data_IF_244577257244
#
_entry.id   IF_244577257244
#
_cell.length_a   1.000
_cell.length_b   1.000
_cell.length_c   1.000
_cell.angle_alpha   90.00
_cell.angle_beta   90.00
_cell.angle_gamma   90.00
#
_symmetry.space_group_name_H-M   'P 1'
#
loop_
_entity.id
_entity.type
_entity.pdbx_description
1 polymer ?
#
# COMPACT_ATOMS: atom_id res chain seq x y z
N UNK A 1 -17.71 0.71 -19.25
CA UNK A 1 -17.99 0.97 -18.33
C UNK A 1 -16.41 0.66 -17.44
N UNK A 2 -16.01 1.61 -16.89
CA UNK A 2 -14.73 0.92 -15.99
C UNK A 2 -15.67 0.44 -14.72
N UNK A 3 -15.18 -0.48 -13.99
CA UNK A 3 -15.44 -1.15 -13.21
C UNK A 3 -15.05 -0.41 -12.07
N UNK A 4 -14.98 0.33 -11.66
CA UNK A 4 -14.71 1.34 -10.40
C UNK A 4 -12.67 0.44 -9.98
N UNK A 5 -12.18 -0.57 -10.10
CA UNK A 5 -11.27 -1.12 -9.72
C UNK A 5 -10.43 -1.18 -11.10
N UNK A 6 -9.44 -0.20 -10.80
CA UNK A 6 -8.21 0.19 -11.90
C UNK A 6 -7.23 -1.48 -12.64
N UNK A 7 -7.29 -2.24 -11.00
CA UNK A 7 -6.51 -3.46 -11.69
C UNK A 7 -7.34 -4.38 -12.43
N UNK A 8 -9.10 -4.38 -12.09
CA UNK A 8 -10.12 -4.95 -12.84
C UNK A 8 -9.97 -4.80 -14.51
N UNK A 9 -9.70 -3.50 -14.40
CA UNK A 9 -9.56 -2.62 -16.11
C UNK A 9 -8.54 -2.98 -16.82
N UNK A 10 -7.40 -3.44 -15.96
CA UNK A 10 -6.38 -3.81 -16.28
C UNK A 10 -6.22 -5.44 -16.36
N UNK A 11 -6.84 -6.19 -15.91
CA UNK A 11 -7.14 -7.65 -16.22
C UNK A 11 -6.29 -8.29 -15.02
N UNK A 12 -6.44 -7.92 -13.95
CA UNK A 12 -5.58 -8.33 -12.71
C UNK A 12 -6.62 -9.53 -13.00
N UNK A 13 -5.80 -10.92 -12.56
CA UNK A 13 -7.12 -12.06 -12.26
C UNK A 13 -7.92 -12.04 -10.32
N UNK A 14 -6.61 -11.43 -9.52
CA UNK A 14 -6.88 -10.68 -8.18
C UNK A 14 -7.30 -9.33 -8.03
N UNK A 15 -7.58 -8.60 -9.00
CA UNK A 15 -8.56 -7.51 -8.88
C UNK A 15 -8.53 -6.86 -8.03
N UNK A 16 -9.33 -7.73 -6.80
CA UNK A 16 -10.37 -7.00 -5.51
C UNK A 16 -9.21 -7.08 -4.76
N UNK A 17 -8.47 -8.37 -4.55
CA UNK A 17 -7.22 -8.24 -3.89
C UNK A 17 -6.16 -7.15 -3.63
N UNK A 18 -5.99 -6.90 -4.69
CA UNK A 18 -4.96 -5.48 -4.91
C UNK A 18 -5.49 -4.16 -5.11
N UNK A 19 -6.98 -4.31 -5.02
CA UNK A 19 -7.69 -2.93 -4.66
C UNK A 19 -7.56 -3.23 -3.56
N UNK A 20 -8.10 -3.97 -2.52
CA UNK A 20 -7.95 -3.61 -0.96
C UNK A 20 -6.53 -3.65 -0.53
N UNK A 21 -5.38 -4.22 -1.18
CA UNK A 21 -4.15 -3.52 -0.91
C UNK A 21 -3.40 -1.82 -1.14
N UNK A 22 -3.92 -1.67 -2.39
CA UNK A 22 -3.78 -0.32 -2.73
C UNK A 22 -4.10 0.47 -1.91
N UNK A 23 -5.31 0.06 -1.43
CA UNK A 23 -6.65 1.01 -0.29
C UNK A 23 -5.60 1.55 1.31
N UNK A 24 -5.02 0.12 1.53
CA UNK A 24 -3.95 -0.41 2.41
C UNK A 24 -3.14 0.74 2.38
N UNK A 25 -2.23 0.69 1.69
CA UNK A 25 -1.33 1.26 1.63
C UNK A 25 -1.15 2.72 1.58
N UNK A 26 -2.22 3.23 0.68
CA UNK A 26 -2.71 4.62 0.76
C UNK A 26 -3.40 5.01 2.16
N UNK A 27 -3.90 4.73 2.93
CA UNK A 27 -3.46 4.76 4.30
C UNK A 27 -3.01 5.07 5.20
N UNK A 28 -1.82 3.99 4.88
CA UNK A 28 -0.42 3.55 6.25
C UNK A 28 0.34 4.82 5.25
N UNK A 29 0.21 5.19 4.16
CA UNK A 29 1.04 6.24 3.62
C UNK A 29 0.08 7.71 4.39
N UNK A 30 -0.64 7.92 4.02
CA UNK A 30 -1.38 8.93 4.82
C UNK A 30 -1.04 9.53 6.34
N UNK A 31 -1.24 8.28 7.23
CA UNK A 31 -0.95 8.20 8.09
C UNK A 31 0.91 8.89 8.69
N UNK A 32 1.88 8.14 8.02
CA UNK A 32 3.38 8.25 8.08
C UNK A 32 3.48 9.63 7.77
N UNK A 33 2.67 10.82 6.40
CA UNK A 33 2.92 11.49 6.43
C UNK A 33 2.22 13.11 7.31
N UNK A 34 0.97 12.62 7.82
CA UNK A 34 0.22 13.26 8.82
C UNK A 34 1.27 13.29 10.04
N UNK A 35 1.47 12.30 10.18
CA UNK A 35 2.20 12.22 11.60
C UNK A 35 3.70 12.79 11.57
N UNK A 36 4.63 13.27 10.34
CA UNK A 36 6.00 13.42 9.95
C UNK A 36 6.62 12.17 10.66
N UNK A 37 6.25 10.98 10.09
CA UNK A 37 6.90 9.60 10.52
C UNK A 37 7.91 9.43 9.56
N UNK A 38 8.92 9.51 10.17
CA UNK A 38 10.36 8.48 9.83
C UNK A 38 9.69 7.15 9.02
N UNK A 39 10.22 6.37 7.83
CA UNK A 39 10.38 5.13 7.02
C UNK A 39 10.98 3.98 8.50
N UNK A 40 11.60 4.57 8.83
CA UNK A 40 12.45 3.57 10.52
C UNK A 40 11.68 3.76 11.60
N UNK A 41 11.17 5.03 11.98
CA UNK A 41 10.01 4.74 12.98
C UNK A 41 8.44 4.25 12.55
N UNK A 42 8.07 4.58 11.53
CA UNK A 42 7.18 3.77 11.04
C UNK A 42 7.11 2.21 10.85
N UNK A 43 8.39 1.77 10.74
CA UNK A 43 8.90 0.56 10.65
C UNK A 43 8.12 -0.05 11.91
N UNK A 44 9.26 0.55 13.01
CA UNK A 44 9.13 -0.56 14.82
C UNK A 44 7.97 0.40 15.15
N UNK A 45 6.79 1.04 14.90
CA UNK A 45 5.50 1.39 14.89
C UNK A 45 4.42 0.35 14.63
N UNK A 46 4.50 -0.01 13.38
CA UNK A 46 3.68 -1.20 12.54
C UNK A 46 4.49 -2.77 12.93
N UNK A 47 6.10 -2.74 13.66
CA UNK A 47 6.50 -3.96 13.76
C UNK A 47 6.90 -4.71 12.39
N UNK A 48 7.05 -4.14 11.56
CA UNK A 48 7.81 -3.99 10.26
C UNK A 48 9.10 -3.94 9.21
N UNK A 49 10.01 -4.62 8.79
CA UNK A 49 11.10 -4.48 8.31
C UNK A 49 10.87 -3.08 7.60
N UNK A 50 12.10 -2.52 7.72
CA UNK A 50 12.05 -0.76 6.96
C UNK A 50 11.84 -0.87 5.35
N UNK A 51 12.47 -2.06 5.13
CA UNK A 51 12.46 -2.33 3.50
C UNK A 51 10.53 -2.43 3.20
N UNK A 52 10.16 -3.29 3.64
CA UNK A 52 8.53 -3.37 3.80
C UNK A 52 7.94 -1.82 4.09
N UNK A 53 8.45 -1.36 4.76
CA UNK A 53 7.74 0.21 5.21
C UNK A 53 8.03 0.71 3.30
N UNK A 54 8.88 0.76 2.89
CA UNK A 54 9.61 1.69 1.80
C UNK A 54 8.83 0.90 0.98
N UNK A 55 8.89 -0.41 0.54
CA UNK A 55 7.65 -0.83 -0.75
C UNK A 55 6.65 -0.58 -0.36
N UNK A 56 5.98 -0.15 0.77
CA UNK A 56 4.28 -0.09 1.17
C UNK A 56 4.57 1.43 0.45
N UNK A 57 5.25 2.69 0.63
CA UNK A 57 5.72 3.50 0.43
C UNK A 57 6.06 4.27 -0.82
N UNK A 58 6.40 3.23 -1.61
CA UNK A 58 6.63 3.37 -3.39
C UNK A 58 5.52 2.20 -3.83
N UNK A 59 4.82 2.04 -2.72
CA UNK A 59 3.37 1.56 -3.92
C UNK A 59 3.93 0.18 -4.52
N UNK A 60 4.94 -0.08 -4.25
CA UNK A 60 5.70 -1.87 -4.83
C UNK A 60 4.79 -2.75 -4.18
N UNK A 61 4.18 -3.01 -2.69
CA UNK A 61 3.95 -3.80 -2.58
C UNK A 61 2.41 -4.30 -2.25
N UNK A 62 1.98 -3.00 -3.42
CA UNK A 62 0.52 -3.62 -3.43
C UNK A 62 -0.18 -4.48 -4.03
N UNK A 63 0.75 -5.36 -4.94
CA UNK A 63 0.51 -6.64 -5.28
C UNK A 63 1.57 -7.93 -4.59
N UNK A 64 1.52 -7.78 -3.24
CA UNK A 64 2.66 -8.53 -2.46
C UNK A 64 2.20 -8.60 -1.00
N UNK A 65 1.29 -7.88 -0.95
CA UNK A 65 0.39 -7.67 0.23
C UNK A 65 -1.00 -9.55 0.23
#
# INVERSE_FOLDING_TARGET
MTSGNVFADLGFDNSEEELRKAKLAREIRAIITRRRLTQAKSAQLLAMKQPDISAVVMGEQASSL
#
